data_IF_017187545209
#
_entry.id   IF_017187545209
#
_cell.length_a   1.000
_cell.length_b   1.000
_cell.length_c   1.000
_cell.angle_alpha   90.00
_cell.angle_beta   90.00
_cell.angle_gamma   90.00
#
_symmetry.space_group_name_H-M   'P 1'
#
loop_
_entity.id
_entity.type
_entity.pdbx_description
1 polymer ?
#
# COMPACT_ATOMS: atom_id res chain seq x y z
N UNK A 1 -19.20 4.29 -2.84
CA UNK A 1 -18.62 2.88 -2.16
C UNK A 1 -19.54 1.40 -2.22
N UNK A 2 -19.03 1.08 -3.53
CA UNK A 2 -19.76 -0.65 -4.04
C UNK A 2 -19.37 -1.43 -2.82
N UNK A 3 -20.39 -2.50 -1.78
CA UNK A 3 -19.88 -3.34 -0.48
C UNK A 3 -20.46 -4.91 -1.51
N UNK A 4 -18.94 -5.53 -1.54
CA UNK A 4 -19.28 -6.70 -1.56
C UNK A 4 -20.03 -7.45 -0.96
N UNK A 5 -20.66 -8.67 -1.41
CA UNK A 5 -21.06 -9.76 0.08
C UNK A 5 -20.20 -10.87 0.17
N UNK A 6 -19.67 -11.27 1.26
CA UNK A 6 -18.69 -12.35 1.57
C UNK A 6 -19.37 -13.15 2.43
N UNK A 7 -19.24 -14.61 2.71
CA UNK A 7 -19.42 -15.35 3.47
C UNK A 7 -18.74 -15.05 5.18
N UNK A 8 -19.78 -14.71 5.71
CA UNK A 8 -19.87 -14.55 7.20
C UNK A 8 -19.93 -15.40 8.28
N UNK A 9 -19.03 -16.43 8.64
CA UNK A 9 -19.06 -17.57 9.71
C UNK A 9 -18.39 -17.19 11.04
N UNK A 10 -19.84 -17.97 12.06
CA UNK A 10 -19.14 -17.75 13.04
C UNK A 10 -17.97 -18.08 13.64
N UNK A 11 -16.98 -17.98 14.66
CA UNK A 11 -15.53 -17.85 15.55
C UNK A 11 -15.07 -19.54 15.83
N UNK A 12 -16.44 -20.03 16.15
CA UNK A 12 -16.00 -21.40 16.56
C UNK A 12 -16.65 -22.49 15.53
N UNK A 13 -17.16 -22.23 13.91
CA UNK A 13 -17.53 -23.05 12.93
C UNK A 13 -15.97 -23.43 12.39
N UNK A 14 -15.81 -24.81 11.69
CA UNK A 14 -15.46 -25.48 11.16
C UNK A 14 -14.42 -24.33 10.33
N UNK A 15 -12.95 -24.31 10.55
CA UNK A 15 -12.13 -23.73 9.33
C UNK A 15 -12.64 -24.49 7.44
N UNK A 16 -12.55 -25.54 7.49
CA UNK A 16 -12.77 -26.21 6.52
C UNK A 16 -13.94 -25.24 5.56
N UNK A 17 -14.99 -24.43 6.27
CA UNK A 17 -15.98 -23.81 6.08
C UNK A 17 -15.70 -22.71 5.28
N UNK A 18 -14.65 -21.68 5.81
CA UNK A 18 -14.11 -20.66 5.44
C UNK A 18 -12.75 -21.06 4.27
N UNK A 19 -12.42 -22.09 4.09
CA UNK A 19 -11.50 -22.46 3.45
C UNK A 19 -12.64 -22.50 1.68
N UNK A 20 -13.90 -23.03 1.95
CA UNK A 20 -14.61 -23.00 0.88
C UNK A 20 -15.02 -21.47 0.26
N UNK A 21 -15.21 -20.91 1.17
CA UNK A 21 -15.46 -19.48 0.76
C UNK A 21 -14.58 -18.82 0.35
N UNK A 22 -13.39 -18.97 0.81
CA UNK A 22 -12.38 -18.11 0.55
C UNK A 22 -12.14 -18.54 -0.79
N UNK A 23 -11.95 -19.86 -1.15
CA UNK A 23 -11.90 -20.55 -2.63
C UNK A 23 -12.78 -20.04 -3.76
N UNK A 24 -14.04 -19.75 -3.27
CA UNK A 24 -15.21 -19.74 -3.83
C UNK A 24 -15.27 -18.54 -4.39
N UNK A 25 -14.62 -17.34 -2.94
CA UNK A 25 -14.33 -15.40 -3.62
C UNK A 25 -13.58 -15.36 -3.97
N UNK A 26 -11.96 -16.38 -3.70
CA UNK A 26 -11.06 -15.65 -4.18
C UNK A 26 -10.14 -14.74 -3.47
N UNK A 27 -11.02 -13.64 -2.77
CA UNK A 27 -11.11 -12.73 -1.66
C UNK A 27 -10.40 -13.32 -0.36
N UNK A 28 -12.11 -13.15 0.82
CA UNK A 28 -11.60 -13.37 2.40
C UNK A 28 -13.21 -13.29 2.59
N UNK A 29 -13.24 -14.07 4.27
CA UNK A 29 -14.63 -14.67 4.72
C UNK A 29 -14.29 -14.13 6.00
N UNK A 30 -15.87 -13.07 6.41
CA UNK A 30 -15.74 -12.75 7.66
C UNK A 30 -16.24 -13.45 9.01
N UNK A 31 -14.87 -13.26 9.73
CA UNK A 31 -15.42 -14.22 11.41
C UNK A 31 -15.92 -13.60 12.13
N UNK A 32 -17.52 -13.46 12.67
CA UNK A 32 -17.79 -12.96 13.82
C UNK A 32 -17.94 -13.93 14.96
N UNK A 33 -18.25 -12.98 16.03
CA UNK A 33 -18.30 -13.90 17.38
C UNK A 33 -19.44 -12.77 18.01
N UNK A 34 -20.77 -13.98 17.74
CA UNK A 34 -22.29 -13.68 18.67
C UNK A 34 -22.10 -12.54 17.50
N UNK A 35 -22.47 -12.45 16.30
CA UNK A 35 -22.79 -11.36 15.31
C UNK A 35 -22.35 -10.24 15.58
N UNK A 36 -20.95 -10.14 15.94
CA UNK A 36 -20.39 -8.99 16.03
C UNK A 36 -18.67 -9.17 15.08
N UNK A 37 -18.50 -8.30 13.95
CA UNK A 37 -17.16 -8.39 13.66
C UNK A 37 -15.91 -8.86 14.76
N UNK A 38 -15.02 -9.76 14.08
CA UNK A 38 -14.00 -10.18 14.76
C UNK A 38 -12.64 -10.10 13.85
N UNK A 39 -12.66 -10.63 12.62
CA UNK A 39 -11.99 -10.20 11.62
C UNK A 39 -12.10 -11.02 10.39
N UNK A 40 -11.22 -11.27 9.50
CA UNK A 40 -11.37 -12.02 8.65
C UNK A 40 -10.21 -12.77 8.23
N UNK A 41 -10.40 -14.15 7.33
CA UNK A 41 -9.66 -15.30 6.80
C UNK A 41 -9.59 -14.70 5.38
N UNK A 42 -8.36 -14.90 4.98
CA UNK A 42 -8.09 -14.92 3.35
C UNK A 42 -7.35 -16.19 2.76
N UNK A 43 -6.80 -16.12 1.90
CA UNK A 43 -5.57 -17.23 1.18
C UNK A 43 -4.20 -17.15 1.36
N UNK A 44 -3.70 -15.59 1.44
CA UNK A 44 -2.23 -14.80 2.11
C UNK A 44 -1.72 -15.76 3.45
N UNK A 45 -3.14 -16.00 4.50
CA UNK A 45 -2.84 -16.22 5.86
C UNK A 45 -3.63 -17.56 6.34
N UNK A 46 -4.09 -18.56 5.27
CA UNK A 46 -4.18 -19.91 5.43
C UNK A 46 -2.93 -20.56 4.99
N UNK A 47 -2.23 -19.78 4.21
CA UNK A 47 -1.45 -20.57 3.29
C UNK A 47 -0.31 -20.82 4.38
N UNK A 48 0.45 -22.53 4.79
CA UNK A 48 1.27 -22.66 5.17
C UNK A 48 0.85 -22.78 6.92
N UNK A 49 -0.33 -22.35 7.05
CA UNK A 49 -0.58 -22.39 8.71
C UNK A 49 -1.63 -23.91 8.49
N UNK A 50 -2.36 -24.14 7.56
CA UNK A 50 -3.49 -25.41 6.70
C UNK A 50 -2.98 -26.40 7.77
N UNK A 51 -4.16 -27.12 8.69
CA UNK A 51 -4.06 -27.75 9.82
C UNK A 51 -4.39 -29.51 9.05
N UNK A 52 -3.63 -30.32 8.83
CA UNK A 52 -3.71 -31.69 8.51
C UNK A 52 -5.40 -32.12 8.49
N UNK A 53 -6.13 -31.42 9.35
CA UNK A 53 -7.75 -31.75 10.16
C UNK A 53 -8.56 -30.14 9.77
N UNK A 54 -8.38 -29.52 8.99
CA UNK A 54 -8.93 -27.94 8.74
C UNK A 54 -10.99 -28.32 9.30
N UNK A 55 -11.60 -29.57 9.28
CA UNK A 55 -12.78 -29.44 9.41
C UNK A 55 -13.18 -29.47 11.38
N UNK A 56 -11.66 -29.62 12.13
CA UNK A 56 -11.64 -29.90 13.47
C UNK A 56 -11.03 -28.73 13.78
N UNK A 57 -10.59 -28.04 13.16
CA UNK A 57 -10.63 -26.39 13.86
C UNK A 57 -11.14 -25.31 13.74
N UNK A 58 -11.36 -24.26 14.73
CA UNK A 58 -11.97 -23.23 14.85
C UNK A 58 -11.73 -22.16 13.72
N UNK A 59 -12.59 -21.58 13.21
CA UNK A 59 -12.44 -20.17 12.78
C UNK A 59 -11.21 -19.03 13.19
N UNK A 60 -11.83 -18.88 14.56
CA UNK A 60 -11.49 -17.62 15.55
C UNK A 60 -9.79 -18.34 15.73
N UNK A 61 -9.21 -19.24 15.23
CA UNK A 61 -7.68 -19.40 15.14
C UNK A 61 -6.84 -19.20 14.52
N UNK A 62 -7.63 -18.81 12.72
CA UNK A 62 -6.99 -18.21 11.71
C UNK A 62 -7.17 -16.90 11.29
N UNK A 63 -8.24 -16.15 12.98
CA UNK A 63 -8.72 -14.97 12.09
C UNK A 63 -7.26 -13.95 11.80
N UNK A 64 -7.27 -12.72 10.63
CA UNK A 64 -6.17 -11.89 10.79
C UNK A 64 -7.38 -10.42 11.14
N UNK A 65 -7.09 -9.41 11.60
CA UNK A 65 -7.72 -8.07 11.73
C UNK A 65 -6.95 -6.93 10.72
N UNK A 66 -7.60 -6.40 9.46
CA UNK A 66 -7.34 -5.25 8.78
C UNK A 66 -7.81 -4.39 9.34
N UNK A 67 -7.48 -3.17 8.84
CA UNK A 67 -8.05 -1.56 9.22
C UNK A 67 -9.96 -2.00 8.91
N UNK A 68 -11.25 -1.68 9.54
CA UNK A 68 -12.53 -1.90 9.74
C UNK A 68 -12.52 -0.36 9.23
N UNK A 69 -13.71 -0.68 8.35
CA UNK A 69 -13.89 0.35 7.53
C UNK A 69 -15.82 0.40 7.74
N UNK A 70 -16.33 1.57 7.73
CA UNK A 70 -17.87 1.87 7.93
C UNK A 70 -18.12 2.24 6.18
N UNK A 71 -19.18 2.44 5.85
CA UNK A 71 -19.75 3.07 4.64
C UNK A 71 -19.69 4.55 4.45
N UNK A 72 -18.84 5.38 5.97
CA UNK A 72 -18.92 6.87 5.88
C UNK A 72 -17.32 7.01 5.90
N UNK A 73 -16.57 6.07 5.76
CA UNK A 73 -15.18 6.24 5.57
C UNK A 73 -14.60 6.51 4.24
N UNK A 74 -13.70 7.58 4.48
CA UNK A 74 -13.56 8.58 3.35
C UNK A 74 -12.58 7.84 2.30
N UNK A 75 -12.44 7.96 1.04
CA UNK A 75 -12.03 7.32 -0.17
C UNK A 75 -10.22 7.48 0.13
N UNK A 76 -10.01 8.42 0.40
CA UNK A 76 -8.47 8.27 1.13
C UNK A 76 -8.12 7.54 2.15
N UNK A 77 -9.12 7.87 3.62
CA UNK A 77 -8.96 6.71 4.20
C UNK A 77 -9.14 5.37 4.06
N UNK A 78 -9.77 4.98 3.14
CA UNK A 78 -10.44 3.80 2.42
C UNK A 78 -8.55 3.32 1.66
N UNK A 79 -8.21 4.15 0.83
CA UNK A 79 -6.75 3.86 0.08
C UNK A 79 -5.51 3.76 1.54
N UNK A 80 -5.95 4.89 2.47
CA UNK A 80 -4.82 3.91 3.70
C UNK A 80 -4.96 2.77 3.91
N UNK A 81 -5.74 2.59 4.34
CA UNK A 81 -6.05 1.25 5.37
C UNK A 81 -5.49 -0.16 4.21
N UNK A 82 -5.71 0.59 2.51
CA UNK A 82 -4.68 -0.55 2.21
C UNK A 82 -3.34 -0.98 1.77
N UNK A 83 -2.76 0.21 2.52
CA UNK A 83 -1.29 0.73 2.61
C UNK A 83 -1.00 0.25 4.09
N UNK A 84 -1.53 0.43 5.03
CA UNK A 84 -0.96 -0.21 6.16
C UNK A 84 -0.64 -1.72 6.64
N UNK A 85 -1.25 -2.28 5.49
CA UNK A 85 -0.56 -4.05 5.30
C UNK A 85 -0.87 -4.57 3.85
N UNK A 86 -0.79 -5.96 4.06
CA UNK A 86 -1.27 -6.78 2.97
C UNK A 86 -2.09 -7.13 2.66
N UNK A 87 -3.54 -6.56 3.06
CA UNK A 87 -4.49 -7.37 2.98
C UNK A 87 -5.57 -7.27 1.78
N UNK A 88 -6.13 -8.37 1.34
CA UNK A 88 -6.78 -8.86 0.09
C UNK A 88 -8.07 -7.44 0.10
N UNK A 89 -8.87 -7.94 0.67
CA UNK A 89 -10.07 -7.24 1.55
C UNK A 89 -9.79 -6.26 2.60
N UNK A 90 -11.36 -5.51 3.10
CA UNK A 90 -11.03 -4.40 4.05
C UNK A 90 -12.80 -4.82 4.14
N UNK A 91 -12.80 -5.14 5.65
CA UNK A 91 -14.22 -5.42 5.82
C UNK A 91 -14.90 -4.21 6.32
N UNK A 92 -16.11 -4.11 5.74
CA UNK A 92 -17.33 -3.24 6.34
C UNK A 92 -18.16 -3.13 7.06
N UNK A 93 -18.43 -2.43 8.51
CA UNK A 93 -19.22 -2.80 9.42
C UNK A 93 -20.19 -1.73 10.02
N UNK A 94 -21.34 -2.07 10.57
CA UNK A 94 -22.16 -0.63 10.54
C UNK A 94 -21.55 -0.10 12.19
N UNK A 95 -22.58 0.62 12.49
CA UNK A 95 -22.39 1.51 13.75
C UNK A 95 -22.26 0.05 15.29
N UNK A 96 -22.57 -0.77 14.99
CA UNK A 96 -22.88 -1.66 16.12
C UNK A 96 -21.98 -2.61 16.04
N UNK A 97 -20.81 -2.47 15.17
CA UNK A 97 -20.05 -3.76 14.77
C UNK A 97 -20.59 -5.17 13.94
N UNK A 98 -21.61 -5.08 13.04
CA UNK A 98 -22.16 -6.04 12.44
C UNK A 98 -21.58 -6.12 10.95
N UNK A 99 -21.10 -7.09 10.24
CA UNK A 99 -20.60 -7.06 9.11
C UNK A 99 -21.47 -6.86 8.13
N UNK A 100 -21.14 -6.11 7.12
CA UNK A 100 -21.78 -5.45 6.04
C UNK A 100 -21.65 -6.27 4.66
N UNK A 101 -20.26 -6.70 4.65
CA UNK A 101 -19.23 -7.12 3.87
C UNK A 101 -17.92 -6.65 3.81
N UNK A 102 -17.48 -6.70 2.30
CA UNK A 102 -15.91 -6.49 2.29
C UNK A 102 -15.82 -5.44 0.96
N UNK A 103 -14.78 -4.57 1.11
CA UNK A 103 -14.32 -3.90 -0.28
C UNK A 103 -12.75 -4.86 -0.67
N UNK A 104 -12.60 -4.65 -1.70
CA UNK A 104 -11.34 -5.19 -2.34
C UNK A 104 -10.42 -3.73 -3.12
N UNK A 105 -9.45 -3.84 -3.47
CA UNK A 105 -8.97 -2.50 -4.02
C UNK A 105 -9.77 -2.62 -5.23
N UNK A 106 -10.55 -3.40 -6.02
CA UNK A 106 -10.73 -2.76 -7.04
C UNK A 106 -12.16 -1.83 -7.27
N UNK A 107 -12.89 -1.86 -5.67
CA UNK A 107 -13.64 -0.77 -5.45
C UNK A 107 -13.61 0.33 -5.37
N UNK A 108 -12.15 0.23 -4.62
CA UNK A 108 -11.63 1.91 -4.53
C UNK A 108 -10.68 2.57 -5.79
N UNK A 109 -10.48 1.62 -6.67
CA UNK A 109 -10.16 1.76 -7.85
C UNK A 109 -11.12 2.63 -8.72
N UNK A 110 -12.44 1.81 -8.61
CA UNK A 110 -14.01 2.17 -9.49
C UNK A 110 -14.41 3.73 -8.81
N UNK A 111 -14.19 3.87 -7.40
CA UNK A 111 -14.27 5.14 -6.51
C UNK A 111 -13.05 6.12 -7.02
N UNK A 112 -11.94 6.21 -7.36
CA UNK A 112 -11.18 6.76 -7.46
C UNK A 112 -11.37 7.30 -9.51
N UNK A 113 -11.43 6.01 -10.35
CA UNK A 113 -12.03 6.80 -11.40
C UNK A 113 -12.92 7.32 -11.80
N UNK A 114 -14.07 7.75 -11.31
CA UNK A 114 -15.12 8.05 -11.26
C UNK A 114 -15.33 9.36 -10.64
N UNK A 115 -14.20 9.83 -9.55
CA UNK A 115 -13.66 11.07 -9.26
C UNK A 115 -12.49 11.73 -9.83
N UNK A 116 -12.70 11.08 -10.76
CA UNK A 116 -11.19 11.32 -11.72
C UNK A 116 -9.55 12.01 -10.93
N UNK A 117 -9.53 11.12 -10.37
CA UNK A 117 -8.63 11.33 -8.87
C UNK A 117 -7.75 10.18 -9.59
N UNK A 118 -7.24 9.29 -10.71
CA UNK A 118 -6.31 8.93 -11.36
C UNK A 118 -5.73 9.68 -11.98
N UNK A 119 -4.40 10.01 -12.29
CA UNK A 119 -3.31 10.74 -13.07
C UNK A 119 -3.72 10.28 -14.37
N UNK A 120 -3.85 10.88 -15.70
CA UNK A 120 -3.19 10.74 -16.57
C UNK A 120 -1.67 10.48 -17.47
N UNK A 121 -1.04 10.19 -16.27
CA UNK A 121 0.27 10.42 -16.40
C UNK A 121 0.84 9.00 -17.36
N UNK A 122 1.93 8.59 -17.77
CA UNK A 122 2.66 7.42 -18.52
C UNK A 122 2.63 6.32 -17.41
N UNK A 123 2.27 5.18 -17.86
CA UNK A 123 2.75 3.80 -16.58
C UNK A 123 3.77 3.95 -15.91
N UNK A 124 4.76 4.38 -16.92
CA UNK A 124 6.49 4.10 -16.56
C UNK A 124 6.39 4.87 -14.97
N UNK A 125 5.84 6.41 -15.09
CA UNK A 125 6.25 6.96 -14.16
C UNK A 125 5.79 6.50 -12.48
N UNK A 126 4.80 5.56 -12.79
CA UNK A 126 4.55 4.69 -11.32
C UNK A 126 4.85 3.09 -11.46
N UNK A 127 4.81 2.77 -12.19
CA UNK A 127 5.67 1.52 -12.28
C UNK A 127 6.98 0.78 -11.41
N UNK A 128 6.78 -0.20 -10.55
CA UNK A 128 7.81 -0.75 -10.15
C UNK A 128 8.79 -1.90 -11.15
N UNK A 129 9.68 -1.76 -11.39
CA UNK A 129 10.78 -2.09 -12.20
C UNK A 129 12.44 -2.41 -11.35
N UNK A 130 13.30 -3.50 -11.73
CA UNK A 130 12.23 -4.29 -12.81
C UNK A 130 11.52 -5.39 -12.59
N UNK A 131 11.03 -6.34 -13.82
CA UNK A 131 10.27 -7.24 -13.37
C UNK A 131 11.02 -8.48 -13.06
N UNK A 132 10.98 -9.42 -11.84
CA UNK A 132 11.50 -10.52 -11.78
C UNK A 132 10.94 -11.54 -12.86
N UNK A 133 11.75 -12.23 -13.42
CA UNK A 133 11.02 -13.32 -14.61
C UNK A 133 11.94 -14.44 -14.09
N UNK A 134 10.93 -15.69 -14.17
CA UNK A 134 11.80 -17.10 -14.83
C UNK A 134 11.27 -17.52 -15.72
N UNK A 135 12.06 -18.68 -16.60
CA UNK A 135 11.74 -19.62 -17.55
C UNK A 135 10.55 -20.36 -16.69
N UNK A 136 9.63 -21.19 -18.18
CA UNK A 136 8.86 -21.93 -17.62
C UNK A 136 9.59 -23.20 -17.40
N UNK A 137 10.67 -23.15 -18.17
CA UNK A 137 11.59 -24.62 -18.03
C UNK A 137 12.26 -24.79 -17.26
N UNK A 138 12.40 -23.62 -16.51
CA UNK A 138 13.67 -23.72 -14.83
C UNK A 138 12.82 -24.73 -14.00
N UNK A 139 13.95 -24.89 -12.87
CA UNK A 139 13.82 -25.74 -11.75
C UNK A 139 12.98 -25.14 -10.93
N UNK A 140 12.34 -25.60 -9.86
CA UNK A 140 11.71 -25.05 -8.64
C UNK A 140 13.23 -24.68 -7.80
N UNK A 141 13.92 -25.42 -7.71
CA UNK A 141 15.33 -24.99 -7.24
C UNK A 141 15.66 -23.80 -7.34
N UNK A 142 15.78 -23.55 -8.76
CA UNK A 142 16.08 -21.94 -9.74
C UNK A 142 15.03 -21.47 -9.10
N UNK A 143 13.51 -21.72 -9.00
CA UNK A 143 12.68 -20.72 -8.74
C UNK A 143 13.00 -20.17 -7.43
N UNK A 144 13.32 -20.68 -6.30
CA UNK A 144 13.67 -20.31 -5.32
C UNK A 144 14.70 -19.64 -5.12
N UNK A 145 16.04 -20.09 -5.82
CA UNK A 145 17.12 -19.31 -6.02
C UNK A 145 16.26 -18.31 -6.13
N UNK A 146 15.74 -17.77 -7.22
CA UNK A 146 15.97 -16.29 -7.53
C UNK A 146 15.10 -15.61 -6.44
N UNK A 147 13.70 -16.31 -6.01
CA UNK A 147 13.27 -15.64 -5.42
C UNK A 147 13.94 -14.73 -3.33
N UNK A 148 15.14 -16.02 -3.46
CA UNK A 148 15.44 -15.29 -2.65
C UNK A 148 16.51 -14.37 -2.83
N UNK A 149 17.11 -14.25 -4.03
CA UNK A 149 18.11 -13.52 -4.54
C UNK A 149 17.32 -12.10 -4.31
N UNK A 150 16.62 -11.81 -4.78
CA UNK A 150 15.77 -10.27 -5.52
C UNK A 150 14.79 -10.21 -4.10
N UNK A 151 14.70 -10.89 -2.92
CA UNK A 151 13.83 -11.08 -2.10
C UNK A 151 12.35 -10.57 -2.68
N UNK A 152 12.05 -11.50 -3.69
CA UNK A 152 10.73 -11.33 -3.84
C UNK A 152 9.88 -12.44 -3.89
N UNK A 153 8.32 -12.43 -3.18
CA UNK A 153 7.78 -13.60 -3.24
C UNK A 153 6.94 -14.26 -4.17
N UNK A 154 7.07 -13.48 -5.39
CA UNK A 154 6.23 -13.60 -7.00
C UNK A 154 7.79 -13.93 -7.93
N UNK A 155 7.41 -14.08 -9.33
CA UNK A 155 8.22 -14.50 -10.18
C UNK A 155 7.02 -14.81 -11.26
N UNK A 156 7.42 -13.25 -12.57
CA UNK A 156 6.76 -13.04 -13.76
C UNK A 156 7.32 -14.76 -14.59
N UNK A 157 6.31 -15.68 -14.91
CA UNK A 157 6.77 -16.94 -16.30
C UNK A 157 6.71 -16.21 -17.23
N UNK A 158 7.88 -17.27 -17.80
CA UNK A 158 8.28 -16.49 -19.12
C UNK A 158 7.79 -17.55 -20.31
N UNK A 159 7.58 -17.70 -21.42
CA UNK A 159 7.73 -19.02 -22.79
C UNK A 159 8.10 -17.95 -23.05
N UNK A 160 9.55 -18.82 -23.98
CA UNK A 160 9.81 -17.87 -25.22
C UNK A 160 9.95 -16.82 -25.10
N UNK A 161 10.29 -16.11 -24.22
CA UNK A 161 10.28 -14.95 -23.81
C UNK A 161 9.39 -13.87 -23.40
N UNK A 162 8.31 -14.69 -23.68
CA UNK A 162 7.04 -14.07 -23.49
C UNK A 162 6.48 -14.42 -21.92
N UNK A 163 5.38 -13.34 -21.26
CA UNK A 163 4.85 -13.84 -20.05
C UNK A 163 3.91 -14.44 -19.90
N UNK A 164 3.48 -15.85 -19.99
CA UNK A 164 2.56 -16.31 -19.49
C UNK A 164 1.81 -16.87 -18.43
N UNK A 165 2.35 -16.00 -17.21
CA UNK A 165 1.65 -16.65 -15.99
C UNK A 165 2.78 -16.14 -14.52
N UNK A 166 1.98 -16.21 -13.51
CA UNK A 166 3.16 -15.96 -12.12
C UNK A 166 2.87 -17.38 -11.47
N UNK A 167 4.68 -17.38 -10.68
CA UNK A 167 4.83 -18.79 -9.82
C UNK A 167 5.17 -17.80 -8.71
N UNK A 168 5.08 -18.16 -7.64
CA UNK A 168 4.99 -17.74 -5.77
C UNK A 168 5.66 -18.56 -5.06
N UNK A 169 5.72 -18.17 -4.16
CA UNK A 169 6.30 -18.60 -2.92
C UNK A 169 4.79 -19.90 -2.11
N UNK A 170 3.81 -19.07 -2.37
CA UNK A 170 2.48 -19.59 -2.53
C UNK A 170 2.35 -21.28 -2.53
N UNK A 171 2.18 -21.16 -4.46
CA UNK A 171 2.41 -22.40 -5.24
C UNK A 171 3.29 -23.36 -4.52
N UNK A 172 4.32 -22.57 -4.18
CA UNK A 172 5.50 -23.85 -3.82
C UNK A 172 4.77 -24.88 -2.51
N UNK A 173 4.23 -23.90 -1.46
CA UNK A 173 3.95 -24.52 0.01
C UNK A 173 2.46 -25.24 -0.59
N UNK A 174 1.53 -24.88 -1.20
CA UNK A 174 0.82 -26.09 -1.85
C UNK A 174 1.49 -26.92 -2.18
N UNK A 175 2.41 -27.21 -2.65
CA UNK A 175 3.59 -28.50 -3.40
C UNK A 175 3.51 -29.65 -2.10
N UNK A 176 4.10 -29.14 -0.93
CA UNK A 176 4.67 -29.74 0.40
C UNK A 176 3.34 -30.35 1.02
N UNK A 177 2.02 -29.50 0.40
CA UNK A 177 0.90 -30.13 1.45
C UNK A 177 0.16 -31.28 0.75
N UNK A 178 0.13 -31.67 -0.85
CA UNK A 178 0.11 -32.95 -1.05
C UNK A 178 0.47 -34.10 0.16
N UNK A 179 -0.46 -34.85 0.34
CA UNK A 179 0.24 -36.26 1.08
C UNK A 179 1.67 -37.03 0.41
N UNK A 180 2.14 -36.96 1.09
CA UNK A 180 2.72 -38.11 0.38
C UNK A 180 1.95 -39.36 0.08
N UNK A 181 1.02 -39.32 -0.70
CA UNK A 181 0.43 -40.49 -1.18
C UNK A 181 1.37 -41.50 -1.84
N UNK A 182 2.03 -42.56 -1.08
CA UNK A 182 1.75 -43.85 -0.89
C UNK A 182 2.64 -44.23 -2.75
N UNK A 183 3.54 -43.89 -2.61
CA UNK A 183 4.24 -44.17 -3.10
C UNK A 183 5.03 -45.89 -2.71
N UNK A 184 4.34 -46.74 -2.62
CA UNK A 184 4.66 -48.27 -1.86
C UNK A 184 5.05 -48.68 -2.99
N UNK A 185 6.44 -48.78 -3.06
CA UNK A 185 7.36 -50.03 -3.54
C UNK A 185 6.70 -51.05 -4.75
N UNK A 186 6.76 -50.17 -5.61
CA UNK A 186 6.99 -51.10 -6.51
C UNK A 186 8.30 -51.24 -7.23
N UNK A 187 9.15 -52.23 -7.03
CA UNK A 187 10.75 -52.37 -7.71
C UNK A 187 11.50 -51.42 -7.73
N UNK A 188 12.36 -51.64 -6.78
CA UNK A 188 13.90 -51.69 -6.83
C UNK A 188 14.55 -50.49 -6.75
N UNK A 189 13.91 -49.39 -7.64
CA UNK A 189 14.31 -48.06 -8.13
C UNK A 189 14.22 -47.16 -7.38
N UNK A 190 14.33 -46.50 -6.30
CA UNK A 190 13.84 -45.44 -5.65
C UNK A 190 14.86 -43.85 -6.60
N UNK A 191 13.84 -43.63 -7.47
CA UNK A 191 13.84 -42.18 -8.08
C UNK A 191 13.40 -41.49 -7.09
N UNK A 192 14.02 -40.85 -5.95
CA UNK A 192 13.64 -39.96 -5.20
C UNK A 192 14.29 -38.70 -6.46
N UNK A 193 13.02 -38.40 -7.50
CA UNK A 193 12.77 -36.89 -7.57
C UNK A 193 12.47 -35.99 -7.30
N UNK A 194 13.67 -35.27 -6.44
CA UNK A 194 12.97 -33.92 -5.40
C UNK A 194 12.02 -32.84 -6.36
N UNK A 195 11.43 -32.47 -5.61
CA UNK A 195 10.47 -31.92 -5.84
C UNK A 195 11.16 -30.61 -6.38
N UNK A 196 12.41 -29.98 -6.20
CA UNK A 196 13.15 -29.08 -6.22
C UNK A 196 13.61 -28.73 -8.27
N UNK A 197 13.49 -30.69 -8.53
CA UNK A 197 14.02 -30.73 -9.90
C UNK A 197 12.99 -30.54 -10.65
N UNK A 198 11.32 -30.33 -10.58
CA UNK A 198 10.83 -29.92 -11.42
C UNK A 198 10.77 -28.94 -11.78
N UNK A 199 9.82 -28.36 -13.29
CA UNK A 199 9.86 -27.76 -13.81
C UNK A 199 8.81 -26.95 -13.48
N UNK A 200 9.57 -25.52 -12.91
CA UNK A 200 7.86 -24.76 -12.91
C UNK A 200 6.80 -24.18 -14.25
N UNK A 201 7.29 -24.64 -15.30
CA UNK A 201 5.85 -24.95 -16.19
C UNK A 201 4.33 -25.90 -16.10
N UNK A 202 4.70 -26.70 -14.61
CA UNK A 202 3.91 -27.85 -14.00
C UNK A 202 2.81 -27.00 -12.91
N UNK A 203 3.40 -25.83 -12.43
CA UNK A 203 3.21 -25.58 -11.19
C UNK A 203 2.38 -23.78 -11.14
N UNK A 204 3.37 -23.40 -12.57
CA UNK A 204 2.58 -21.81 -12.52
C UNK A 204 1.04 -21.70 -12.27
N UNK A 205 0.46 -20.12 -12.22
CA UNK A 205 -0.68 -19.85 -12.44
C UNK A 205 -1.27 -19.02 -13.90
N UNK A 206 -1.72 -19.79 -14.98
CA UNK A 206 -1.66 -19.25 -15.81
C UNK A 206 -2.38 -17.98 -16.03
N UNK A 207 -1.96 -17.37 -17.04
CA UNK A 207 -2.75 -15.88 -17.29
C UNK A 207 -1.91 -14.56 -16.70
N UNK A 208 -2.05 -13.65 -17.62
CA UNK A 208 -1.38 -11.87 -17.39
C UNK A 208 -2.67 -11.54 -17.64
N UNK A 209 -2.59 -10.12 -17.13
CA UNK A 209 -3.21 -8.57 -17.39
C UNK A 209 -2.14 -7.61 -18.00
N UNK A 210 -2.05 -7.14 -18.55
CA UNK A 210 -0.98 -6.65 -19.77
C UNK A 210 -1.88 -5.40 -19.95
N UNK A 211 -0.28 -4.39 -20.05
CA UNK A 211 -0.37 -2.92 -20.72
C UNK A 211 1.07 -2.26 -21.43
N UNK A 212 0.53 -1.91 -22.64
CA UNK A 212 2.02 -1.27 -22.82
C UNK A 212 2.18 0.02 -22.05
N UNK A 213 3.79 -0.06 -22.28
CA UNK A 213 4.85 0.98 -21.78
C UNK A 213 4.18 2.65 -22.20
N UNK A 214 3.81 2.73 -23.26
CA UNK A 214 2.86 4.03 -23.79
C UNK A 214 1.53 4.69 -23.15
N UNK A 215 0.83 3.91 -22.26
CA UNK A 215 -0.26 3.89 -21.56
C UNK A 215 -0.65 4.63 -20.85
N UNK A 216 -1.20 4.52 -20.02
CA UNK A 216 -1.74 5.96 -18.42
C UNK A 216 -2.15 5.07 -17.50
N UNK A 217 -1.56 5.71 -16.32
CA UNK A 217 -1.86 5.36 -14.99
C UNK A 217 -3.46 4.68 -14.89
N UNK A 218 -4.65 5.82 -15.76
CA UNK A 218 -5.74 5.87 -15.60
C UNK A 218 -6.12 5.03 -16.48
N UNK A 219 -5.39 4.46 -17.74
CA UNK A 219 -6.09 3.39 -18.23
C UNK A 219 -5.80 1.89 -17.92
N UNK A 220 -4.62 1.75 -17.08
CA UNK A 220 -4.28 0.71 -16.79
C UNK A 220 -5.32 0.52 -15.26
N UNK A 221 -5.56 1.50 -13.98
CA UNK A 221 -6.69 1.19 -13.57
C UNK A 221 -8.30 1.06 -13.89
N UNK A 222 -8.56 1.33 -15.31
CA UNK A 222 -9.70 0.86 -16.04
C UNK A 222 -9.12 -0.71 -16.02
N UNK A 223 -8.26 -1.30 -16.63
CA UNK A 223 -7.98 -2.30 -17.10
C UNK A 223 -7.83 -3.36 -15.68
N UNK A 224 -7.38 -3.08 -14.84
CA UNK A 224 -7.55 -3.56 -13.14
C UNK A 224 -9.16 -3.99 -12.95
N UNK A 225 -9.95 -2.73 -13.28
CA UNK A 225 -11.49 -3.13 -12.50
C UNK A 225 -12.05 -4.11 -13.57
N UNK A 226 -11.82 -3.88 -14.83
CA UNK A 226 -12.58 -4.52 -15.87
C UNK A 226 -11.81 -5.85 -15.71
N UNK A 227 -11.05 -6.26 -15.79
CA UNK A 227 -10.35 -7.87 -15.27
C UNK A 227 -10.37 -8.03 -14.21
N UNK A 228 -10.72 -7.65 -12.92
CA UNK A 228 -10.88 -7.73 -11.47
C UNK A 228 -9.47 -8.18 -11.09
N UNK A 229 -8.50 -7.50 -11.52
CA UNK A 229 -6.93 -7.71 -10.86
C UNK A 229 -6.63 -6.58 -10.43
N UNK A 230 -5.75 -6.64 -9.49
CA UNK A 230 -4.89 -5.98 -9.07
C UNK A 230 -3.99 -4.72 -9.45
N UNK A 231 -3.23 -5.51 -10.40
CA UNK A 231 -2.04 -5.06 -10.89
C UNK A 231 -2.10 -5.59 -12.42
N UNK A 232 -0.83 -4.86 -13.21
CA UNK A 232 -0.46 -5.02 -14.47
C UNK A 232 0.76 -5.31 -14.76
N UNK A 233 1.15 -6.32 -15.25
CA UNK A 233 2.63 -6.37 -16.14
C UNK A 233 2.53 -5.04 -16.94
N UNK A 234 3.46 -4.42 -17.11
CA UNK A 234 3.98 -3.41 -18.43
C UNK A 234 4.40 -4.41 -19.41
N UNK A 235 4.31 -4.31 -20.64
CA UNK A 235 5.07 -4.30 -21.94
C UNK A 235 5.72 -3.22 -22.47
N UNK A 236 7.24 -3.76 -22.89
CA UNK A 236 7.90 -2.71 -23.85
C UNK A 236 6.65 -2.93 -25.12
N UNK A 237 6.94 -1.63 -25.94
CA UNK A 237 6.47 -1.68 -27.31
C UNK A 237 7.53 -2.49 -28.24
N UNK A 238 8.67 -2.22 -28.02
CA UNK A 238 9.68 -2.83 -28.62
C UNK A 238 9.75 -4.29 -29.36
N UNK A 239 9.89 -4.99 -28.06
CA UNK A 239 10.15 -6.06 -28.09
C UNK A 239 9.43 -7.25 -27.08
N UNK A 240 8.35 -6.62 -26.28
CA UNK A 240 7.15 -7.08 -26.04
C UNK A 240 6.94 -7.94 -25.04
N UNK A 241 8.55 -7.18 -24.29
CA UNK A 241 9.12 -7.88 -22.83
C UNK A 241 8.49 -7.45 -21.66
N UNK A 242 8.09 -7.86 -20.56
CA UNK A 242 8.24 -7.00 -18.96
C UNK A 242 8.82 -5.96 -18.95
N UNK A 243 8.56 -5.19 -18.61
CA UNK A 243 9.37 -3.71 -18.15
C UNK A 243 9.46 -3.41 -16.67
N UNK A 244 8.15 -3.49 -16.21
CA UNK A 244 7.87 -3.00 -14.90
C UNK A 244 6.15 -3.88 -14.64
N UNK A 245 5.99 -3.53 -13.01
CA UNK A 245 4.46 -3.92 -12.46
C UNK A 245 4.19 -2.87 -11.99
N UNK A 246 2.94 -2.40 -12.60
CA UNK A 246 1.71 -1.25 -11.65
C UNK A 246 0.40 -2.10 -11.03
N UNK A 247 0.65 -1.88 -9.57
CA UNK A 247 -0.43 -2.07 -9.01
C UNK A 247 -0.80 -1.40 -8.94
N UNK A 248 -2.40 -1.88 -7.94
CA UNK A 248 -3.07 -0.55 -7.15
C UNK A 248 -2.45 -0.40 -6.00
N UNK A 249 -1.74 -0.71 -5.22
CA UNK A 249 -1.17 0.26 -4.19
C UNK A 249 -0.36 1.14 -4.61
N UNK A 250 0.36 1.07 -5.60
CA UNK A 250 1.63 2.29 -6.21
C UNK A 250 -0.06 3.41 -7.08
N UNK A 251 -0.91 3.54 -7.38
CA UNK A 251 -2.07 4.12 -7.61
C UNK A 251 -2.16 4.79 -6.45
N UNK A 252 -2.81 4.14 -5.57
CA UNK A 252 -2.79 4.46 -3.50
C UNK A 252 -1.94 5.05 -3.29
N UNK A 253 -0.75 4.66 -3.19
CA UNK A 253 0.41 5.49 -2.69
C UNK A 253 0.33 7.04 -3.20
N UNK A 254 0.14 7.51 -4.58
CA UNK A 254 0.38 8.46 -5.36
C UNK A 254 -0.83 9.24 -5.56
N UNK A 255 -1.68 8.55 -5.05
CA UNK A 255 -3.30 9.77 -4.61
C UNK A 255 -3.33 9.86 -3.23
N UNK A 256 -2.62 9.05 -2.26
CA UNK A 256 -2.56 10.02 -0.64
C UNK A 256 -1.27 10.61 -1.29
N UNK A 257 -0.10 10.39 -1.34
CA UNK A 257 1.37 11.60 -1.21
C UNK A 257 0.30 12.72 -2.55
N UNK A 258 -0.23 12.80 -3.42
CA UNK A 258 -1.21 13.66 -4.15
C UNK A 258 -1.92 14.52 -2.88
N UNK A 259 -2.76 13.77 -2.10
CA UNK A 259 -3.75 14.52 -1.59
C UNK A 259 -3.41 15.07 -0.24
N UNK A 260 -1.79 14.25 0.42
CA UNK A 260 -0.80 14.73 1.30
C UNK A 260 -0.18 15.96 1.36
N UNK A 261 0.28 16.04 -0.38
CA UNK A 261 1.01 17.34 -1.04
C UNK A 261 -0.26 18.61 -1.35
N UNK A 262 -0.62 19.10 -0.42
CA UNK A 262 0.01 20.74 -0.04
C UNK A 262 0.09 21.30 1.00
N UNK A 263 1.09 21.62 1.72
CA UNK A 263 0.64 22.77 2.56
C UNK A 263 0.44 23.55 1.56
N UNK A 264 -0.55 24.45 2.04
CA UNK A 264 -0.71 25.62 1.14
C UNK A 264 0.16 27.17 1.49
N UNK A 265 1.46 27.08 1.03
CA UNK A 265 2.27 27.92 1.24
C UNK A 265 2.34 29.22 0.01
N UNK A 266 1.53 30.55 0.71
CA UNK A 266 1.72 31.76 0.18
C UNK A 266 2.42 32.77 0.62
N UNK A 267 3.50 33.15 -0.47
CA UNK A 267 4.62 33.96 -0.62
C UNK A 267 3.92 35.24 -1.13
N UNK A 268 4.21 36.48 -0.01
CA UNK A 268 3.99 37.58 -0.63
C UNK A 268 5.11 38.91 0.10
N UNK A 269 5.26 39.81 -0.54
CA UNK A 269 6.14 41.16 -0.24
C UNK A 269 7.30 40.83 -0.92
N UNK A 270 7.47 39.88 -2.16
CA UNK A 270 8.71 40.31 -3.10
C UNK A 270 8.82 41.45 -4.12
N UNK A 271 9.66 42.11 -4.43
CA UNK A 271 9.79 43.18 -5.09
C UNK A 271 10.07 42.64 -6.52
N UNK A 272 10.14 43.61 -7.51
CA UNK A 272 10.90 42.93 -9.03
C UNK A 272 11.79 42.18 -9.15
N UNK A 273 12.92 42.76 -7.92
CA UNK A 273 14.29 41.85 -8.03
C UNK A 273 14.50 40.24 -7.22
N UNK A 274 13.54 40.35 -6.37
CA UNK A 274 12.84 38.97 -5.67
C UNK A 274 12.32 38.12 -6.04
N UNK A 275 11.17 38.77 -7.09
CA UNK A 275 10.16 37.66 -7.62
C UNK A 275 10.33 36.38 -8.03
N UNK A 276 11.47 35.94 -8.81
CA UNK A 276 12.05 35.72 -9.45
C UNK A 276 12.48 34.01 -8.14
N UNK A 277 12.61 34.11 -6.77
CA UNK A 277 12.67 33.58 -5.77
C UNK A 277 11.52 32.83 -5.28
N UNK A 278 10.35 33.02 -5.67
CA UNK A 278 9.09 32.39 -5.30
C UNK A 278 8.38 31.24 -4.85
N UNK A 279 9.28 30.61 -5.83
CA UNK A 279 9.54 29.23 -5.60
C UNK A 279 10.20 28.54 -5.06
N UNK A 280 11.33 29.17 -4.95
CA UNK A 280 12.64 28.76 -3.91
C UNK A 280 12.29 28.63 -2.61
N UNK A 281 12.10 30.09 -2.14
CA UNK A 281 10.95 30.31 -0.76
C UNK A 281 9.98 29.14 -0.21
N UNK A 282 8.82 29.23 -1.57
CA UNK A 282 7.90 28.13 -0.98
C UNK A 282 8.29 26.52 -0.93
N UNK A 283 9.12 26.42 -1.80
CA UNK A 283 9.94 24.85 -1.77
C UNK A 283 10.70 25.05 -0.24
N UNK A 284 11.19 25.61 0.37
CA UNK A 284 11.92 25.34 1.12
C UNK A 284 11.11 26.04 2.70
N UNK A 285 10.24 26.77 2.96
CA UNK A 285 9.03 26.76 3.86
C UNK A 285 8.27 25.30 3.77
N UNK A 286 8.02 24.92 2.66
CA UNK A 286 7.11 23.70 2.30
C UNK A 286 7.80 22.45 3.00
N UNK A 287 8.87 22.46 2.63
CA UNK A 287 9.64 20.64 3.50
C UNK A 287 10.28 20.91 4.67
N UNK A 288 9.89 22.46 5.19
CA UNK A 288 10.25 22.56 6.67
C UNK A 288 9.01 22.23 7.86
N UNK A 289 8.02 22.55 7.31
CA UNK A 289 6.28 22.32 7.47
C UNK A 289 5.94 21.01 7.18
N UNK A 290 5.99 20.47 6.20
CA UNK A 290 5.80 19.01 6.17
C UNK A 290 5.75 18.40 7.35
N UNK A 291 7.44 18.44 7.81
CA UNK A 291 7.73 17.59 8.97
C UNK A 291 6.81 17.40 9.92
N UNK A 292 6.16 18.54 10.53
CA UNK A 292 5.12 18.82 11.44
C UNK A 292 2.96 18.62 11.02
N UNK A 293 3.48 18.64 9.93
CA UNK A 293 1.45 18.49 9.19
C UNK A 293 0.92 17.57 9.84
N UNK A 294 1.07 16.46 10.00
CA UNK A 294 0.15 15.42 10.79
C UNK A 294 -0.13 15.95 12.30
N UNK A 295 0.98 16.11 12.83
CA UNK A 295 1.12 16.62 14.14
C UNK A 295 0.44 17.80 14.72
N UNK A 296 0.62 18.81 13.72
CA UNK A 296 -0.37 20.12 14.11
C UNK A 296 -1.55 20.32 13.49
N UNK A 297 -1.74 19.81 12.50
CA UNK A 297 -2.63 19.42 11.45
C UNK A 297 -2.55 20.81 10.34
N UNK A 298 -1.48 21.25 10.03
CA UNK A 298 -1.03 22.10 9.33
C UNK A 298 -1.55 22.38 7.89
N UNK A 299 -2.75 23.58 7.73
CA UNK A 299 -2.97 22.97 6.65
C UNK A 299 -2.85 24.12 5.81
N UNK A 300 -2.24 25.94 6.30
CA UNK A 300 -1.46 26.77 5.56
C UNK A 300 -0.71 27.14 6.36
N UNK A 301 0.11 27.67 5.00
CA UNK A 301 1.47 28.58 6.00
C UNK A 301 1.58 30.12 4.99
N UNK A 302 1.33 31.39 5.42
CA UNK A 302 1.51 32.41 5.12
C UNK A 302 3.42 32.43 5.27
N UNK A 303 3.82 33.04 4.15
CA UNK A 303 5.25 33.73 4.09
C UNK A 303 4.94 35.20 4.24
N UNK A 304 5.39 36.46 4.80
CA UNK A 304 5.36 37.44 4.13
C UNK A 304 6.94 38.28 4.41
N UNK A 305 7.07 38.31 3.45
CA UNK A 305 9.04 39.35 2.76
C UNK A 305 8.70 40.65 2.99
N UNK A 306 9.64 41.25 4.24
CA UNK A 306 9.65 42.75 4.07
C UNK A 306 11.31 42.71 3.82
N UNK A 307 11.19 43.74 2.89
CA UNK A 307 13.05 43.95 2.59
C UNK A 307 13.21 45.48 3.75
N UNK A 308 14.46 45.93 4.08
CA UNK A 308 14.93 46.87 4.96
C UNK A 308 15.85 47.53 4.28
N UNK A 309 16.67 48.32 4.88
CA UNK A 309 17.95 48.72 4.04
C UNK A 309 18.83 48.31 4.10
N UNK A 310 19.08 47.03 5.26
CA UNK A 310 20.05 46.09 5.90
C UNK A 310 20.02 44.83 5.74
N UNK A 311 18.69 44.32 5.82
CA UNK A 311 18.13 43.09 5.80
C UNK A 311 16.89 42.81 5.61
N UNK A 312 16.43 41.17 5.48
CA UNK A 312 15.05 40.82 4.65
C UNK A 312 14.59 40.21 6.24
N UNK A 313 12.99 40.63 6.64
CA UNK A 313 12.35 39.95 7.61
C UNK A 313 11.31 38.83 6.93
N UNK A 314 11.42 37.66 7.00
CA UNK A 314 10.50 36.70 6.92
C UNK A 314 9.70 36.66 8.37
N UNK A 315 7.86 36.86 7.97
CA UNK A 315 7.13 36.54 8.73
C UNK A 315 6.53 35.32 8.18
N UNK A 316 6.70 34.55 8.83
CA UNK A 316 5.69 32.86 8.92
C UNK A 316 3.95 32.50 9.61
N UNK A 317 3.21 32.68 8.86
CA UNK A 317 2.31 32.69 9.75
C UNK A 317 1.86 30.98 9.48
N UNK A 318 1.58 30.05 10.24
CA UNK A 318 1.17 28.85 10.43
C UNK A 318 0.10 28.39 10.36
N UNK A 319 -1.03 27.82 9.54
CA UNK A 319 -2.67 27.71 10.34
C UNK A 319 -2.56 25.81 10.66
N UNK A 320 -3.35 25.80 11.37
CA UNK A 320 -3.58 24.05 11.79
C UNK A 320 -4.28 23.93 13.07
N UNK A 321 -4.11 22.86 13.86
CA UNK A 321 -4.80 22.97 15.33
C UNK A 321 -4.73 24.08 15.84
N UNK A 322 -3.39 24.48 15.83
CA UNK A 322 -3.12 26.07 16.53
C UNK A 322 -2.30 27.10 15.48
N UNK A 323 -2.59 27.75 15.58
CA UNK A 323 -2.20 29.26 14.91
C UNK A 323 -0.50 29.55 15.43
N UNK A 324 0.14 29.34 14.51
CA UNK A 324 2.27 29.91 15.01
C UNK A 324 1.70 31.12 14.31
N UNK A 325 2.73 32.01 14.84
CA UNK A 325 3.39 33.30 14.14
C UNK A 325 4.72 32.88 14.74
N UNK A 326 5.59 33.43 13.56
CA UNK A 326 7.30 33.26 14.04
C UNK A 326 7.77 34.54 12.76
N UNK A 327 8.71 35.28 13.56
CA UNK A 327 10.07 35.94 12.20
C UNK A 327 11.31 35.71 12.38
N UNK A 328 11.92 35.79 11.12
CA UNK A 328 13.28 35.53 11.51
C UNK A 328 13.61 36.73 10.25
N UNK A 329 14.62 37.37 10.63
CA UNK A 329 15.53 38.45 10.04
C UNK A 329 17.22 37.86 9.35
N UNK A 330 17.45 38.43 8.26
CA UNK A 330 18.44 37.71 7.54
C UNK A 330 19.26 39.06 6.81
N UNK A 331 20.58 38.81 6.58
CA UNK A 331 21.25 39.93 5.28
C UNK A 331 20.70 39.65 4.13
N UNK A 332 20.40 38.44 3.96
CA UNK A 332 19.98 38.27 2.46
C UNK A 332 18.46 37.71 2.54
N UNK A 333 17.86 37.49 1.35
CA UNK A 333 16.25 36.67 1.46
C UNK A 333 16.91 35.55 1.64
N UNK A 334 17.82 34.76 1.02
CA UNK A 334 18.30 33.10 1.08
C UNK A 334 18.46 32.75 2.88
N UNK A 335 19.01 33.81 3.37
CA UNK A 335 19.30 33.58 4.68
C UNK A 335 18.28 33.70 5.72
N UNK A 336 17.60 34.92 5.53
CA UNK A 336 16.05 35.30 6.05
C UNK A 336 15.01 33.83 6.23
N UNK A 337 15.31 33.54 4.94
CA UNK A 337 13.72 32.35 4.63
C UNK A 337 14.86 30.90 5.56
N UNK A 338 16.33 30.89 4.80
CA UNK A 338 17.02 29.62 5.84
C UNK A 338 16.62 29.63 7.32
N UNK A 339 16.85 30.64 7.76
CA UNK A 339 16.37 30.96 9.35
C UNK A 339 15.33 30.86 9.55
N UNK A 340 14.16 31.52 8.80
CA UNK A 340 12.63 30.97 9.19
C UNK A 340 12.47 29.89 9.31
N UNK A 341 13.40 28.90 8.30
CA UNK A 341 12.50 27.46 8.08
C UNK A 341 13.24 26.58 9.14
N UNK A 342 14.49 27.43 10.01
CA UNK A 342 15.21 26.46 10.96
C UNK A 342 14.54 26.96 12.56
N UNK A 343 14.02 28.34 12.04
CA UNK A 343 12.78 28.79 13.46
C UNK A 343 11.88 28.14 13.89
N UNK A 344 11.26 27.64 12.33
CA UNK A 344 9.76 26.79 12.29
C UNK A 344 10.10 25.31 13.02
N UNK A 345 10.81 24.51 12.20
CA UNK A 345 12.26 23.33 12.87
C UNK A 345 11.43 23.06 14.56
N UNK A 346 12.73 24.26 15.45
CA UNK A 346 13.31 24.10 16.73
C UNK A 346 11.85 24.57 17.39
N UNK A 347 10.78 25.62 17.14
CA UNK A 347 9.62 25.94 18.31
C UNK A 347 8.57 24.89 17.81
N UNK A 348 8.37 24.19 16.77
CA UNK A 348 7.48 22.87 16.26
C UNK A 348 8.07 21.83 16.63
N UNK A 349 9.40 21.59 16.73
CA UNK A 349 10.43 20.49 17.56
C UNK A 349 9.93 20.24 18.75
N UNK A 350 10.22 21.57 19.47
CA UNK A 350 10.20 21.46 21.11
C UNK A 350 8.66 21.26 22.00
N UNK A 351 8.21 21.70 21.00
CA UNK A 351 6.39 21.39 21.64
C UNK A 351 6.32 20.25 21.20
N UNK A 352 6.98 19.50 20.49
CA UNK A 352 6.45 17.90 19.89
C UNK A 352 6.84 17.39 21.09
N UNK A 353 8.09 17.28 21.63
CA UNK A 353 8.71 16.79 22.64
C UNK A 353 7.96 16.83 23.77
N UNK A 354 7.72 18.01 24.47
CA UNK A 354 6.67 18.43 25.57
C UNK A 354 5.51 17.58 25.62
N UNK A 355 4.71 17.75 24.44
CA UNK A 355 3.57 17.01 24.45
C UNK A 355 3.55 15.73 24.08
N UNK A 356 4.83 14.74 23.83
CA UNK A 356 4.98 13.37 24.13
C UNK A 356 5.09 13.09 25.63
N UNK A 357 6.21 13.61 25.97
CA UNK A 357 6.31 13.67 27.28
C UNK A 357 5.48 13.74 28.54
N UNK A 358 4.29 14.83 28.29
CA UNK A 358 3.08 14.83 28.95
C UNK A 358 2.04 13.62 28.53
N UNK A 359 1.76 13.24 27.20
CA UNK A 359 0.94 11.58 27.34
C UNK A 359 1.78 11.02 27.84
N UNK A 360 3.09 10.54 28.07
CA UNK A 360 4.05 9.43 28.41
C UNK A 360 3.42 9.47 30.25
N UNK A 361 3.67 10.99 30.76
CA UNK A 361 3.81 11.30 32.63
C UNK A 361 1.53 10.53 32.67
N UNK A 362 1.07 11.02 31.72
CA UNK A 362 -0.49 10.97 32.34
C UNK A 362 -1.04 9.38 32.18
N UNK A 363 0.02 8.69 31.09
CA UNK A 363 -0.10 7.48 30.76
C UNK A 363 0.22 6.54 31.84
N UNK A 364 1.48 7.18 32.12
CA UNK A 364 2.28 6.33 34.22
C UNK A 364 2.17 6.69 35.02
N UNK A 365 0.72 7.58 35.20
CA UNK A 365 -0.02 8.05 36.52
C UNK A 365 1.15 8.80 37.58
N UNK A 366 1.70 9.27 36.87
CA UNK A 366 2.89 9.79 37.65
C UNK A 366 2.57 11.51 38.17
N UNK A 367 1.52 11.83 38.47
CA UNK A 367 1.13 13.07 39.02
C UNK A 367 2.25 14.06 40.20
N UNK A 368 2.61 15.34 39.22
CA UNK A 368 3.87 16.19 40.23
C UNK A 368 3.98 16.34 41.47
#
# INVERSE_FOLDING_TARGET
>A
MEIKETLVLEGDEPLSKALSGVLETNTAVIIVKKGKYVGIIDDRNLSGRITDNPAKVKCETFVVKPPVITPETSLLERTEAFLLGRFKALPVVDQNQKPLGIITRVEVLKDLLSLNAIPEINVTNLMSSPVYTIDERSTIGEAKGKMKEYDTKKLLVLRNGKPVGVFSSLDLAGLSMKPKEASYMKRGVVSMRSIDDEEVAKFYRPGITSINEKSTVKKAAQVMVEKEVSHVIVLSEKDGKPIGVLSAVDIFKWVKETAEEKIDVFVSGLDEETRGLHNEIKNTIEKAAEKFKESYGITKVEVHVKRTKSFYSIKLTIEGKEKFVMSADGPTIEDAVNIAAAELKKVLGRKKSIEKSRKVRAREGLRE
#
